data_IF_565301594462
#
_entry.id   IF_565301594462
#
_cell.length_a   1.000
_cell.length_b   1.000
_cell.length_c   1.000
_cell.angle_alpha   90.00
_cell.angle_beta   90.00
_cell.angle_gamma   90.00
#
_symmetry.space_group_name_H-M   'P 1'
#
loop_
_entity.id
_entity.type
_entity.pdbx_description
1 polymer ?
#
# COMPACT_ATOMS: atom_id res chain seq x y z
N UNK A 1 -93.06 51.96 -26.00
CA UNK A 1 -92.71 52.80 -25.29
C UNK A 1 -91.68 51.28 -24.58
N UNK A 2 -90.25 51.40 -25.19
CA UNK A 2 -89.83 50.18 -24.69
C UNK A 2 -89.06 50.70 -23.18
N UNK A 3 -88.71 49.52 -22.31
CA UNK A 3 -87.98 49.41 -20.78
C UNK A 3 -86.68 49.39 -21.34
N UNK A 4 -85.90 50.36 -20.21
CA UNK A 4 -84.41 50.63 -20.05
C UNK A 4 -83.79 49.56 -19.50
N UNK A 5 -82.46 49.37 -20.25
CA UNK A 5 -81.51 48.25 -19.49
C UNK A 5 -80.84 48.60 -18.76
N UNK A 6 -80.95 47.27 -17.92
CA UNK A 6 -80.28 47.22 -16.24
C UNK A 6 -78.65 47.03 -16.63
N UNK A 7 -77.77 47.64 -16.06
CA UNK A 7 -76.31 47.68 -15.92
C UNK A 7 -75.91 46.64 -14.90
N UNK A 8 -75.08 45.66 -15.52
CA UNK A 8 -74.36 44.51 -14.52
C UNK A 8 -73.54 44.43 -14.19
N UNK A 9 -72.98 45.13 -12.93
CA UNK A 9 -71.69 45.13 -12.42
C UNK A 9 -71.01 43.76 -12.31
N UNK A 10 -69.98 43.60 -13.32
CA UNK A 10 -69.22 42.13 -12.99
C UNK A 10 -68.13 42.93 -12.09
N UNK A 11 -67.63 42.18 -10.75
CA UNK A 11 -67.07 42.30 -10.18
C UNK A 11 -65.78 41.10 -10.75
N UNK A 12 -64.25 41.78 -10.76
CA UNK A 12 -63.24 41.13 -11.35
C UNK A 12 -62.68 40.74 -10.13
N UNK A 13 -62.72 39.43 -9.68
CA UNK A 13 -61.52 38.92 -8.69
C UNK A 13 -60.15 38.49 -9.37
N UNK A 14 -58.92 39.24 -8.71
CA UNK A 14 -57.75 39.16 -9.30
C UNK A 14 -57.63 37.74 -8.33
N UNK A 15 -57.12 36.61 -8.88
CA UNK A 15 -56.44 35.43 -7.91
C UNK A 15 -55.15 36.05 -7.98
N UNK A 16 -54.12 36.01 -7.33
CA UNK A 16 -53.17 36.26 -7.00
C UNK A 16 -52.29 34.85 -6.66
N UNK A 17 -52.06 34.34 -8.06
CA UNK A 17 -50.90 33.22 -8.11
C UNK A 17 -49.30 33.46 -7.60
N UNK A 18 -49.22 33.09 -6.29
CA UNK A 18 -48.20 33.03 -6.15
C UNK A 18 -47.26 31.59 -6.05
N UNK A 19 -46.05 32.33 -6.86
CA UNK A 19 -44.99 31.49 -7.52
C UNK A 19 -44.20 30.93 -6.14
N UNK A 20 -44.17 29.75 -5.17
CA UNK A 20 -43.17 29.21 -4.68
C UNK A 20 -42.18 28.58 -5.41
N UNK A 21 -41.32 29.83 -5.27
CA UNK A 21 -39.72 29.18 -5.91
C UNK A 21 -39.11 28.02 -4.40
N UNK A 22 -39.33 26.70 -4.52
CA UNK A 22 -38.30 26.00 -4.42
C UNK A 22 -37.12 26.19 -4.34
N UNK A 23 -35.94 26.51 -3.56
CA UNK A 23 -34.74 26.48 -3.88
C UNK A 23 -34.17 25.15 -3.57
N UNK A 24 -34.21 24.33 -4.15
CA UNK A 24 -33.59 22.81 -4.06
C UNK A 24 -31.99 22.97 -4.01
N UNK A 25 -31.83 23.21 -3.00
CA UNK A 25 -30.04 23.13 -2.33
C UNK A 25 -29.40 21.51 -2.78
N UNK A 26 -28.54 21.96 -3.88
CA UNK A 26 -27.80 20.78 -4.40
C UNK A 26 -27.25 19.52 -2.99
N UNK A 27 -27.95 18.53 -2.97
CA UNK A 27 -26.56 17.43 -2.11
C UNK A 27 -25.59 17.74 -2.40
N UNK A 28 -24.60 18.58 -1.23
CA UNK A 28 -23.39 18.02 -0.84
C UNK A 28 -22.82 16.88 -1.23
N UNK A 29 -22.56 16.08 -2.07
CA UNK A 29 -21.98 15.09 -2.53
C UNK A 29 -20.30 15.27 -1.34
N UNK A 30 -20.01 14.58 -0.59
CA UNK A 30 -19.05 14.58 0.08
C UNK A 30 -18.54 13.93 -0.44
N UNK A 31 -17.18 13.63 -1.35
CA UNK A 31 -16.55 12.65 -2.16
C UNK A 31 -15.50 12.65 -0.47
N UNK A 32 -16.07 11.68 0.22
CA UNK A 32 -14.75 11.17 1.12
C UNK A 32 -13.76 10.59 0.79
N UNK A 33 -13.13 11.74 -0.13
CA UNK A 33 -11.45 11.47 -0.31
C UNK A 33 -10.95 10.57 0.39
N UNK A 34 -10.50 9.09 0.52
CA UNK A 34 -9.96 8.50 1.72
C UNK A 34 -8.77 8.82 1.34
N UNK A 35 -8.27 9.54 2.59
CA UNK A 35 -6.72 10.01 2.82
C UNK A 35 -5.98 8.60 2.81
N UNK A 36 -4.58 8.83 1.41
CA UNK A 36 -3.84 8.12 1.71
C UNK A 36 -3.40 7.84 3.07
N UNK A 37 -2.70 6.65 3.76
CA UNK A 37 -2.69 6.01 4.73
C UNK A 37 -0.98 6.81 4.50
N UNK A 38 -0.97 7.50 5.93
CA UNK A 38 0.40 7.89 6.36
C UNK A 38 1.27 7.19 7.37
N UNK A 39 2.36 7.69 7.22
CA UNK A 39 3.30 7.41 8.41
C UNK A 39 3.89 8.61 9.26
N UNK A 40 4.08 8.54 10.53
CA UNK A 40 4.52 9.24 11.20
C UNK A 40 5.89 9.44 11.21
N UNK A 41 6.50 10.64 11.04
CA UNK A 41 7.66 10.80 10.89
C UNK A 41 8.81 10.35 11.74
N UNK A 42 10.11 9.14 11.11
CA UNK A 42 11.12 8.58 11.99
C UNK A 42 12.35 9.21 12.40
N UNK A 43 12.69 9.67 13.73
CA UNK A 43 14.00 10.56 14.02
C UNK A 43 15.22 9.94 13.40
N UNK A 44 16.44 10.26 13.15
CA UNK A 44 17.25 9.86 12.88
C UNK A 44 17.92 8.41 13.78
N UNK A 45 18.29 7.55 13.35
CA UNK A 45 18.52 6.59 13.99
C UNK A 45 17.46 5.22 14.55
N UNK A 46 16.17 6.00 14.35
CA UNK A 46 14.87 5.42 14.50
C UNK A 46 15.04 3.76 14.05
N UNK A 47 14.68 2.65 14.93
CA UNK A 47 15.03 1.57 14.46
C UNK A 47 13.78 1.04 13.80
N UNK A 48 14.30 0.27 12.28
CA UNK A 48 13.59 0.24 11.27
C UNK A 48 13.55 -1.48 11.50
N UNK A 49 12.76 -2.24 11.23
CA UNK A 49 12.81 -3.92 11.00
C UNK A 49 12.16 -4.32 9.51
N UNK A 50 12.91 -4.09 8.90
CA UNK A 50 13.55 -4.87 7.55
C UNK A 50 12.95 -6.47 7.31
N UNK A 51 11.98 -6.30 7.33
CA UNK A 51 11.13 -8.10 7.42
C UNK A 51 11.14 -8.73 6.26
N UNK A 52 11.24 -9.99 5.83
CA UNK A 52 10.98 -10.60 4.79
C UNK A 52 11.79 -12.19 4.55
N UNK A 53 11.78 -12.25 2.89
CA UNK A 53 12.57 -13.79 2.79
C UNK A 53 13.64 -13.22 2.17
N UNK A 54 14.30 -14.06 0.98
CA UNK A 54 15.32 -14.42 -0.04
C UNK A 54 15.98 -13.12 -0.13
N UNK A 55 14.82 -11.79 -0.63
CA UNK A 55 15.47 -10.65 -1.24
C UNK A 55 15.37 -9.53 -0.15
N UNK A 56 15.53 -9.76 1.40
CA UNK A 56 15.01 -8.73 2.31
C UNK A 56 16.70 -9.63 2.71
N UNK A 57 16.89 -10.44 3.03
CA UNK A 57 18.19 -11.14 2.92
C UNK A 57 19.38 -10.55 1.64
N UNK A 58 19.44 -10.36 0.59
CA UNK A 58 20.05 -10.07 -0.19
C UNK A 58 20.43 -11.41 -0.95
N UNK A 59 19.79 -12.69 -1.11
CA UNK A 59 20.04 -12.95 -2.26
C UNK A 59 20.64 -12.78 -3.46
N UNK A 60 22.00 -13.25 -4.46
CA UNK A 60 22.31 -12.77 -5.73
C UNK A 60 23.17 -11.15 -4.93
N UNK A 61 23.57 -10.59 -4.13
CA UNK A 61 24.64 -9.60 -3.96
C UNK A 61 25.27 -10.35 -2.63
N UNK A 62 26.55 -9.01 -2.15
CA UNK A 62 27.32 -9.26 -1.21
C UNK A 62 26.80 -8.81 -0.16
N UNK A 63 27.19 -9.25 1.11
CA UNK A 63 26.96 -8.50 2.44
C UNK A 63 26.99 -6.73 1.98
N UNK A 64 25.91 -6.09 2.60
CA UNK A 64 26.10 -4.55 2.74
C UNK A 64 25.29 -4.50 0.99
N UNK A 65 25.29 -5.17 0.48
CA UNK A 65 24.09 -4.25 -0.80
C UNK A 65 23.26 -4.73 -0.84
N UNK A 66 22.17 -5.30 0.18
CA UNK A 66 20.89 -5.91 0.42
C UNK A 66 20.29 -4.82 0.54
N UNK A 67 19.22 -4.16 0.09
CA UNK A 67 18.44 -3.23 0.36
C UNK A 67 18.29 -2.81 1.60
N UNK A 68 18.49 -3.56 2.75
CA UNK A 68 18.27 -3.08 4.00
C UNK A 68 19.03 -2.12 4.37
N UNK A 69 20.31 -3.08 4.04
CA UNK A 69 21.60 -1.97 4.56
C UNK A 69 21.56 -0.79 3.54
N UNK A 70 21.38 -1.11 2.31
CA UNK A 70 21.17 0.47 1.44
C UNK A 70 20.40 1.45 1.71
N UNK A 71 19.38 1.08 2.54
CA UNK A 71 18.45 1.73 3.19
C UNK A 71 18.88 2.69 4.37
N UNK A 72 19.60 1.55 4.92
CA UNK A 72 20.20 2.25 6.35
C UNK A 72 21.11 3.87 5.93
N UNK A 73 21.82 3.16 5.05
CA UNK A 73 23.14 4.67 4.33
C UNK A 73 21.97 5.67 3.49
N UNK A 74 20.85 5.35 3.08
CA UNK A 74 20.33 6.23 3.04
C UNK A 74 19.30 7.14 3.68
N UNK A 75 18.95 6.26 4.77
CA UNK A 75 17.89 7.20 5.72
C UNK A 75 18.68 7.56 7.25
N UNK A 76 19.95 7.37 7.33
CA UNK A 76 20.41 7.50 8.51
C UNK A 76 19.52 6.62 9.90
N UNK A 77 18.73 5.69 9.95
CA UNK A 77 17.64 4.64 10.87
C UNK A 77 18.86 3.25 10.69
N UNK A 78 18.22 2.97 12.02
CA UNK A 78 19.31 1.56 12.77
C UNK A 78 18.34 0.70 11.47
N UNK A 79 18.50 0.50 10.46
CA UNK A 79 18.17 -0.74 9.83
C UNK A 79 18.03 -2.02 10.27
N UNK A 80 17.63 -3.11 10.76
CA UNK A 80 17.59 -4.52 10.97
C UNK A 80 17.25 -5.14 10.31
N UNK A 81 18.15 -6.00 9.18
CA UNK A 81 17.84 -6.91 8.15
C UNK A 81 17.39 -8.09 9.31
N UNK A 82 16.13 -8.77 8.94
CA UNK A 82 15.39 -9.43 9.35
C UNK A 82 15.33 -10.83 8.41
N UNK A 83 15.61 -10.46 7.23
CA UNK A 83 15.46 -11.78 5.93
C UNK A 83 16.01 -12.88 5.90
N UNK A 84 15.12 -14.06 6.17
CA UNK A 84 15.37 -15.18 6.00
C UNK A 84 15.32 -16.07 4.35
N UNK A 85 16.07 -16.61 3.55
CA UNK A 85 16.13 -17.24 2.30
C UNK A 85 15.17 -18.33 2.47
N UNK A 86 13.96 -18.27 1.51
CA UNK A 86 13.28 -19.51 1.63
C UNK A 86 11.80 -19.44 2.28
N UNK A 87 11.89 -18.27 3.24
CA UNK A 87 10.65 -18.35 4.13
C UNK A 87 9.59 -17.93 3.00
N UNK A 88 8.28 -18.62 3.75
CA UNK A 88 6.84 -17.98 4.00
C UNK A 88 6.24 -17.21 4.33
N UNK A 89 5.26 -16.33 4.00
CA UNK A 89 4.64 -15.97 4.86
C UNK A 89 3.88 -16.52 6.01
N UNK A 90 3.49 -17.75 6.04
CA UNK A 90 3.20 -18.98 7.08
C UNK A 90 4.06 -18.93 8.04
N UNK A 91 5.69 -18.77 7.72
CA UNK A 91 7.35 -19.39 8.35
C UNK A 91 7.55 -17.43 9.09
N UNK A 92 7.05 -16.58 8.46
CA UNK A 92 7.02 -15.21 8.65
C UNK A 92 6.72 -14.89 9.48
N UNK A 93 5.46 -14.83 9.63
CA UNK A 93 4.09 -15.14 10.81
C UNK A 93 4.59 -15.21 12.09
N UNK A 94 5.25 -16.56 12.09
CA UNK A 94 5.15 -17.24 13.09
C UNK A 94 6.57 -16.81 13.87
N UNK A 95 7.77 -16.06 13.69
CA UNK A 95 8.67 -15.31 14.05
C UNK A 95 8.67 -14.38 13.96
N UNK A 96 7.75 -13.72 13.59
CA UNK A 96 7.58 -12.02 14.22
C UNK A 96 7.16 -11.60 15.08
N UNK A 97 6.89 -12.24 16.22
CA UNK A 97 6.32 -11.59 17.62
C UNK A 97 7.85 -11.50 18.22
N UNK A 98 8.29 -12.15 18.12
CA UNK A 98 9.93 -12.48 18.98
C UNK A 98 10.61 -11.02 18.37
N UNK A 99 11.11 -10.71 16.90
CA UNK A 99 11.72 -9.91 16.34
C UNK A 99 11.03 -8.24 16.94
N UNK A 100 9.79 -8.47 17.05
CA UNK A 100 8.94 -6.95 17.57
C UNK A 100 9.24 -6.82 18.43
N UNK A 101 9.20 -8.40 19.53
CA UNK A 101 9.71 -7.85 21.16
C UNK A 101 11.26 -7.77 21.28
N UNK A 102 12.20 -8.10 20.82
CA UNK A 102 13.32 -7.87 20.46
C UNK A 102 13.94 -6.64 20.24
N UNK A 103 13.33 -5.88 19.53
CA UNK A 103 13.70 -4.58 18.82
C UNK A 103 13.29 -3.52 18.60
N UNK A 104 11.68 -3.88 19.14
CA UNK A 104 10.77 -2.53 19.53
C UNK A 104 10.97 -1.54 18.20
N UNK A 105 10.84 -1.76 16.97
CA UNK A 105 11.45 -1.13 16.10
C UNK A 105 9.76 -0.08 16.11
N UNK A 106 10.39 0.89 15.34
CA UNK A 106 9.39 2.27 15.06
C UNK A 106 8.75 1.75 13.92
N UNK A 107 9.43 1.23 12.99
CA UNK A 107 8.68 0.89 11.49
C UNK A 107 8.95 -0.65 11.44
N UNK A 108 8.23 -1.64 10.75
CA UNK A 108 8.43 -2.66 10.49
C UNK A 108 8.11 -2.66 8.52
N UNK A 109 9.11 -2.72 7.89
CA UNK A 109 8.87 -2.89 6.00
C UNK A 109 8.27 -4.45 5.95
N UNK A 110 7.58 -4.80 5.76
CA UNK A 110 7.49 -6.17 4.89
C UNK A 110 7.57 -6.94 3.50
N UNK A 111 8.32 -7.22 3.21
CA UNK A 111 8.93 -8.06 1.94
C UNK A 111 8.67 -9.53 1.99
N UNK A 112 7.83 -10.28 1.84
CA UNK A 112 7.32 -11.87 1.60
C UNK A 112 5.98 -11.80 1.15
N UNK A 113 6.41 -13.36 0.84
CA UNK A 113 5.23 -14.56 -0.18
C UNK A 113 6.10 -13.98 -1.30
N UNK A 114 7.10 -14.28 -2.30
CA UNK A 114 7.70 -15.21 -3.24
C UNK A 114 7.45 -16.67 -3.08
N UNK A 115 8.11 -16.87 -1.96
CA UNK A 115 8.51 -18.88 -2.02
C UNK A 115 7.29 -19.43 -1.89
N UNK A 116 5.89 -18.20 -1.24
CA UNK A 116 4.62 -19.08 -1.73
C UNK A 116 4.44 -19.18 -2.51
N UNK A 117 4.02 -18.10 -3.81
CA UNK A 117 3.52 -17.93 -5.03
C UNK A 117 4.42 -18.99 -5.72
N UNK A 118 5.88 -18.93 -5.62
CA UNK A 118 6.76 -20.41 -6.24
C UNK A 118 6.37 -21.85 -5.63
N UNK A 119 6.13 -22.08 -4.51
CA UNK A 119 5.40 -22.80 -4.28
C UNK A 119 3.61 -23.17 -4.36
N UNK A 120 3.13 -22.56 -4.91
CA UNK A 120 1.56 -22.41 -5.50
C UNK A 120 0.70 -22.04 -4.27
N UNK A 121 1.35 -21.62 -3.78
CA UNK A 121 0.38 -21.47 -2.40
C UNK A 121 -0.94 -20.46 -2.32
N UNK A 122 -2.42 -20.86 -2.11
CA UNK A 122 -3.26 -19.62 -2.42
C UNK A 122 -2.96 -18.29 -2.21
N UNK A 123 -3.08 -17.61 -3.38
CA UNK A 123 -3.16 -15.89 -2.36
C UNK A 123 -4.04 -15.64 -1.69
N UNK A 124 -4.89 -16.44 -1.90
CA UNK A 124 -5.80 -15.85 -0.36
C UNK A 124 -5.13 -16.66 1.01
N UNK A 125 -4.75 -17.63 1.11
CA UNK A 125 -3.60 -18.04 2.33
C UNK A 125 -2.71 -16.97 2.67
N UNK A 126 -1.81 -16.61 1.44
CA UNK A 126 -1.01 -15.78 1.74
C UNK A 126 -0.93 -14.14 2.28
N UNK A 127 -2.62 -13.89 1.94
CA UNK A 127 -3.43 -12.82 2.02
C UNK A 127 -3.80 -12.49 3.78
N UNK A 128 -3.90 -13.57 4.32
CA UNK A 128 -4.41 -14.10 5.48
C UNK A 128 -3.14 -14.32 6.18
N UNK A 129 -2.13 -14.64 5.85
CA UNK A 129 -0.77 -14.70 6.86
C UNK A 129 -0.41 -13.36 6.94
N UNK A 130 0.20 -12.66 5.44
CA UNK A 130 0.57 -11.28 5.85
C UNK A 130 -0.54 -9.96 6.61
N UNK A 131 -1.79 -10.57 6.32
CA UNK A 131 -2.27 -9.79 7.38
C UNK A 131 -2.44 -9.77 8.47
N UNK A 132 -1.73 -11.02 9.21
CA UNK A 132 -1.89 -11.34 10.85
C UNK A 132 -0.56 -10.95 10.83
N UNK A 133 0.61 -10.62 10.43
CA UNK A 133 2.07 -10.01 10.77
C UNK A 133 1.63 -8.39 10.97
N UNK A 134 0.66 -7.80 9.63
CA UNK A 134 0.21 -6.45 10.14
C UNK A 134 -0.53 -6.44 11.51
N UNK A 135 -1.37 -7.12 11.68
CA UNK A 135 -2.50 -6.85 13.45
C UNK A 135 -1.16 -7.37 14.14
N UNK A 136 -0.27 -8.36 13.93
CA UNK A 136 0.81 -8.62 15.26
C UNK A 136 2.28 -7.13 15.28
N UNK A 137 1.97 -6.30 14.04
CA UNK A 137 3.04 -5.35 14.78
C UNK A 137 1.95 -3.95 15.32
N UNK A 138 1.07 -3.90 14.38
CA UNK A 138 -0.56 -2.90 15.12
C UNK A 138 -0.50 -2.78 16.12
N UNK A 139 -0.93 -4.49 16.91
CA UNK A 139 -1.24 -4.36 18.64
C UNK A 139 0.38 -4.03 19.31
N UNK A 140 1.72 -4.63 18.91
CA UNK A 140 2.81 -3.92 19.14
C UNK A 140 3.44 -2.32 19.47
N UNK A 141 1.96 -1.57 18.43
CA UNK A 141 1.82 -0.18 18.11
C UNK A 141 3.41 0.16 17.57
N UNK A 142 3.68 -0.69 15.98
CA UNK A 142 4.38 -0.51 15.65
C UNK A 142 3.77 0.02 14.22
N UNK A 143 4.75 0.90 13.47
CA UNK A 143 3.82 1.54 11.85
C UNK A 143 4.73 0.00 11.03
N UNK A 144 3.35 -0.30 9.78
CA UNK A 144 3.50 -1.24 8.82
C UNK A 144 3.77 -0.37 7.86
N UNK A 145 4.24 -0.87 7.04
CA UNK A 145 4.31 -0.60 5.36
C UNK A 145 4.50 -2.11 4.72
N UNK A 146 3.97 -2.45 3.27
CA UNK A 146 4.44 -3.75 3.03
C UNK A 146 5.32 -2.86 1.73
N UNK A 147 5.97 -3.85 0.94
CA UNK A 147 6.84 -3.69 -0.37
C UNK A 147 6.06 -5.31 -1.00
N UNK A 148 5.41 -4.57 -2.06
CA UNK A 148 4.63 -5.42 -2.70
C UNK A 148 5.53 -6.54 -3.47
N UNK A 149 4.86 -7.76 -3.23
CA UNK A 149 5.95 -8.76 -4.46
C UNK A 149 5.20 -9.11 -5.52
N UNK A 150 5.93 -9.20 -6.82
CA UNK A 150 5.06 -9.55 -7.92
C UNK A 150 4.81 -11.00 -7.63
N UNK A 151 3.39 -11.05 -8.30
CA UNK A 151 2.93 -12.84 -8.84
C UNK A 151 3.83 -13.33 -9.58
N UNK A 152 4.06 -14.31 -10.16
CA UNK A 152 5.13 -15.58 -10.71
C UNK A 152 3.97 -15.33 -11.97
N UNK A 153 4.09 -14.91 -13.37
CA UNK A 153 3.08 -15.26 -14.20
C UNK A 153 4.09 -15.61 -15.16
N UNK A 154 3.88 -16.80 -15.87
CA UNK A 154 5.01 -17.77 -16.76
C UNK A 154 5.14 -16.70 -18.19
N UNK A 155 3.63 -15.93 -18.15
CA UNK A 155 3.62 -14.45 -19.39
C UNK A 155 4.18 -13.36 -18.71
N UNK A 156 4.16 -13.41 -17.47
CA UNK A 156 5.21 -11.85 -17.21
C UNK A 156 6.46 -12.27 -17.47
N UNK A 157 6.88 -13.15 -17.16
CA UNK A 157 8.54 -13.49 -17.52
C UNK A 157 8.61 -13.29 -18.36
N UNK A 158 7.99 -14.20 -19.64
CA UNK A 158 8.66 -13.67 -20.97
C UNK A 158 8.31 -12.99 -21.87
N UNK A 159 6.73 -11.86 -21.01
CA UNK A 159 6.57 -10.05 -21.70
C UNK A 159 7.26 -9.37 -21.15
N UNK A 160 8.17 -9.66 -20.68
CA UNK A 160 8.89 -8.27 -19.29
C UNK A 160 8.14 -7.30 -19.11
N UNK A 161 6.74 -8.02 -18.13
CA UNK A 161 6.03 -7.38 -18.07
C UNK A 161 5.40 -7.95 -16.11
N UNK A 162 6.54 -7.62 -15.40
CA UNK A 162 6.02 -8.24 -14.15
C UNK A 162 5.36 -7.15 -13.26
N UNK A 163 3.80 -7.47 -12.60
CA UNK A 163 3.30 -7.31 -11.57
C UNK A 163 3.07 -7.45 -10.62
N UNK A 164 2.57 -6.78 -9.47
CA UNK A 164 2.95 -7.02 -7.95
C UNK A 164 1.41 -7.90 -8.08
N UNK A 165 1.74 -8.87 -7.29
CA UNK A 165 0.67 -9.22 -6.27
C UNK A 165 -0.71 -8.90 -5.83
N UNK A 166 -2.01 -8.57 -6.62
CA UNK A 166 -3.08 -7.87 -5.99
C UNK A 166 -3.04 -7.96 -4.46
N UNK A 167 -2.80 -9.38 -3.37
CA UNK A 167 -3.09 -8.48 -2.43
C UNK A 167 -2.52 -8.23 -1.68
N UNK A 168 -1.61 -7.23 -2.01
CA UNK A 168 -0.79 -6.18 -1.45
C UNK A 168 -1.41 -4.86 -1.21
N UNK A 169 -2.08 -4.64 -2.47
CA UNK A 169 -2.99 -3.26 -2.57
C UNK A 169 -3.71 -3.36 -1.90
N UNK A 170 -4.79 -4.63 -2.20
CA UNK A 170 -5.92 -4.79 -1.49
C UNK A 170 -5.84 -4.79 0.25
N UNK A 171 -4.70 -5.30 1.01
CA UNK A 171 -4.07 -5.48 2.19
C UNK A 171 -4.38 -4.05 2.56
N UNK A 172 -3.46 -3.22 1.73
CA UNK A 172 -3.13 -2.05 1.77
C UNK A 172 -4.59 -0.82 1.93
N UNK A 173 -4.98 -1.12 1.44
CA UNK A 173 -6.93 -0.74 1.66
C UNK A 173 -7.53 -1.40 2.63
N UNK A 174 -7.64 -2.19 3.21
CA UNK A 174 -8.11 -3.17 4.18
C UNK A 174 -7.75 -2.81 5.39
N UNK A 175 -6.79 -2.71 5.55
CA UNK A 175 -5.87 -2.64 6.66
C UNK A 175 -5.36 -0.96 7.02
N UNK A 176 -5.65 -0.27 6.00
CA UNK A 176 -5.42 1.32 5.74
C UNK A 176 -3.72 1.82 6.44
N UNK A 177 -2.98 0.78 5.17
CA UNK A 177 -1.68 1.09 5.79
C UNK A 177 -0.53 1.06 4.43
N UNK A 178 0.45 1.87 4.43
CA UNK A 178 1.17 2.18 3.06
C UNK A 178 1.43 0.80 2.27
N UNK A 179 1.59 0.60 0.98
CA UNK A 179 1.79 -0.36 0.32
C UNK A 179 2.99 0.73 -1.08
N UNK A 180 4.33 -0.19 -0.59
CA UNK A 180 5.39 -0.06 -1.45
C UNK A 180 5.28 -0.75 -3.14
N UNK A 181 4.35 0.07 -3.90
CA UNK A 181 4.12 -0.57 -5.48
C UNK A 181 5.08 -0.35 -6.21
N UNK A 182 5.63 -1.54 -7.41
CA UNK A 182 6.73 -1.44 -8.29
C UNK A 182 7.06 -1.61 -8.33
N UNK A 183 7.83 -1.31 -7.47
CA UNK A 183 9.38 -1.20 -7.15
C UNK A 183 10.38 -2.40 -7.20
N UNK A 184 9.71 -3.44 -6.57
CA UNK A 184 9.92 -5.03 -6.87
C UNK A 184 10.08 -5.50 -7.88
N UNK A 185 9.06 -5.46 -8.64
CA UNK A 185 8.43 -5.58 -10.36
C UNK A 185 9.38 -4.92 -11.32
N UNK A 186 9.46 -3.73 -11.32
CA UNK A 186 9.94 -2.98 -11.74
C UNK A 186 11.70 -3.51 -12.15
N UNK A 187 12.41 -3.73 -10.72
CA UNK A 187 13.95 -4.50 -10.69
C UNK A 187 13.73 -5.59 -11.24
N UNK A 188 12.71 -6.32 -11.41
CA UNK A 188 12.95 -8.00 -11.88
C UNK A 188 12.62 -8.64 -13.12
N UNK A 189 12.06 -6.81 -13.81
CA UNK A 189 11.77 -6.91 -15.07
C UNK A 189 12.97 -6.43 -15.95
N UNK A 190 13.58 -5.62 -15.43
CA UNK A 190 15.20 -5.32 -15.83
C UNK A 190 16.47 -6.07 -15.61
N UNK A 191 16.19 -7.10 -16.90
CA UNK A 191 17.37 -8.36 -16.34
C UNK A 191 18.93 -7.68 -16.04
N UNK A 192 18.95 -6.62 -16.75
CA UNK A 192 20.65 -5.98 -15.77
C UNK A 192 19.88 -5.93 -14.45
N UNK A 193 19.69 -5.65 -14.06
CA UNK A 193 19.14 -5.54 -12.22
C UNK A 193 18.96 -6.94 -11.90
N UNK A 194 18.98 -8.14 -12.26
CA UNK A 194 18.77 -9.52 -11.64
C UNK A 194 20.38 -10.18 -11.68
N UNK A 195 20.58 -11.17 -10.78
CA UNK A 195 20.80 -12.05 -10.73
C UNK A 195 20.73 -13.23 -11.36
N UNK A 196 19.22 -13.55 -10.85
CA UNK A 196 18.79 -15.10 -11.60
C UNK A 196 17.24 -14.32 -11.73
N UNK A 197 16.61 -15.41 -12.12
CA UNK A 197 15.25 -14.88 -12.90
C UNK A 197 14.25 -14.16 -11.23
N UNK A 198 14.65 -14.64 -10.00
CA UNK A 198 13.57 -14.12 -8.91
C UNK A 198 14.54 -13.36 -7.95
N UNK A 199 15.71 -12.77 -8.37
CA UNK A 199 16.52 -12.51 -6.83
C UNK A 199 17.33 -11.39 -7.42
N UNK A 200 17.43 -9.59 -7.16
CA UNK A 200 17.83 -8.61 -7.73
C UNK A 200 19.22 -9.07 -7.59
N UNK A 201 20.87 -8.47 -8.22
CA UNK A 201 21.75 -8.39 -8.47
C UNK A 201 22.11 -7.13 -7.14
N UNK A 202 23.47 -6.74 -6.97
CA UNK A 202 23.78 -5.32 -6.09
C UNK A 202 22.54 -4.28 -6.88
N UNK A 203 22.96 -3.61 -8.32
CA UNK A 203 22.47 -2.71 -8.88
C UNK A 203 20.70 -2.94 -8.67
N UNK A 204 20.26 -4.11 -8.74
CA UNK A 204 18.86 -4.01 -8.17
C UNK A 204 18.31 -3.67 -6.84
N UNK A 205 19.50 -4.13 -5.89
CA UNK A 205 19.17 -3.68 -4.39
C UNK A 205 19.37 -2.29 -4.66
N UNK A 206 20.52 -1.71 -4.98
CA UNK A 206 20.34 -0.31 -5.38
C UNK A 206 18.96 0.53 -5.53
N UNK A 207 18.40 -0.10 -6.60
CA UNK A 207 17.50 0.24 -7.02
C UNK A 207 16.27 0.54 -6.62
N UNK A 208 16.10 -1.28 -5.07
CA UNK A 208 14.79 -1.13 -4.63
C UNK A 208 15.42 -0.04 -3.44
N UNK A 209 16.82 0.00 -2.98
CA UNK A 209 16.59 0.79 -1.69
C UNK A 209 16.04 2.16 -1.96
N UNK A 210 16.87 2.43 -3.05
CA UNK A 210 16.08 3.88 -3.77
C UNK A 210 14.72 4.18 -3.78
N UNK A 211 13.82 2.97 -4.32
CA UNK A 211 12.52 3.25 -4.79
C UNK A 211 11.70 3.16 -2.90
N UNK A 212 12.29 2.00 -2.38
CA UNK A 212 11.20 2.35 -0.68
C UNK A 212 12.21 3.29 0.19
N UNK A 213 13.28 3.97 -0.06
CA UNK A 213 13.30 5.04 0.64
C UNK A 213 12.27 6.58 0.57
N UNK A 214 12.22 6.59 -1.02
CA UNK A 214 11.91 7.65 -2.07
C UNK A 214 9.97 7.15 -1.45
N UNK A 215 9.65 6.22 -1.59
CA UNK A 215 8.18 5.74 -1.07
C UNK A 215 7.68 6.43 0.28
N UNK A 216 8.71 5.32 1.51
CA UNK A 216 8.78 5.93 3.02
C UNK A 216 8.70 7.48 2.96
N UNK A 217 9.72 8.33 1.89
CA UNK A 217 9.37 9.57 2.28
C UNK A 217 8.27 10.49 1.97
N UNK A 218 7.77 9.62 1.08
CA UNK A 218 6.52 10.15 0.51
C UNK A 218 5.16 9.67 1.47
N UNK A 219 5.13 8.87 2.25
CA UNK A 219 4.18 8.70 3.39
C UNK A 219 4.74 9.41 3.86
N UNK A 220 5.74 10.00 4.42
CA UNK A 220 5.80 10.90 5.80
C UNK A 220 7.24 10.47 6.86
N UNK A 221 7.66 9.36 6.58
CA UNK A 221 8.44 8.86 7.17
C UNK A 221 9.64 9.78 7.28
#
# INVERSE_FOLDING_TARGET
MPPSPTTTRRSLLLTAFGLAATLALPPLLGACSKKSPRLQSLPAGATVLAFGDSVTYGTGAQAGQDWPSLLAGLSGWNVINAGIAGDTAAEGKNRLPELLASHSPALLVIEIGGNDFLRRTPPSTVKADVRHMVAQAQAAKVQVVLVAVPAPSLLGVVAKNLSDAPLYAELGEEENIPVIADVFADVLAAEALRADPIHPNAAGYRRMAEGIYAALRGFGA
#
